data_IF_389250845411
#
_entry.id   IF_389250845411
#
_cell.length_a   1.000
_cell.length_b   1.000
_cell.length_c   1.000
_cell.angle_alpha   90.00
_cell.angle_beta   90.00
_cell.angle_gamma   90.00
#
_symmetry.space_group_name_H-M   'P 1'
#
loop_
_entity.id
_entity.type
_entity.pdbx_description
1 polymer ?
#
# COMPACT_ATOMS: atom_id res chain seq x y z
N UNK A 1 -62.32 -17.75 -51.73
CA UNK A 1 -60.85 -17.44 -52.55
C UNK A 1 -60.42 -16.10 -51.51
N UNK A 2 -60.01 -16.54 -50.72
CA UNK A 2 -58.44 -15.72 -50.00
C UNK A 2 -56.89 -16.32 -49.74
N UNK A 3 -56.28 -15.75 -50.90
CA UNK A 3 -54.66 -16.18 -50.71
C UNK A 3 -54.14 -15.80 -49.72
N UNK A 4 -53.16 -16.94 -48.86
CA UNK A 4 -52.54 -16.35 -48.12
C UNK A 4 -51.12 -15.89 -48.47
N UNK A 5 -50.89 -14.79 -48.29
CA UNK A 5 -49.14 -13.91 -48.34
C UNK A 5 -48.40 -14.07 -46.93
N UNK A 6 -47.70 -15.21 -47.27
CA UNK A 6 -46.47 -15.21 -46.04
C UNK A 6 -45.55 -14.24 -46.17
N UNK A 7 -44.84 -13.32 -45.60
CA UNK A 7 -44.24 -12.53 -45.60
C UNK A 7 -43.22 -12.67 -44.57
N UNK A 8 -42.33 -13.81 -45.07
CA UNK A 8 -40.71 -13.92 -44.35
C UNK A 8 -39.58 -12.81 -44.15
N UNK A 9 -40.13 -12.06 -42.80
CA UNK A 9 -38.69 -11.48 -42.26
C UNK A 9 -37.54 -11.52 -42.19
N UNK A 10 -36.61 -12.01 -42.98
CA UNK A 10 -35.12 -12.37 -43.17
C UNK A 10 -34.67 -11.07 -41.81
N UNK A 11 -34.66 -11.45 -40.41
CA UNK A 11 -33.51 -10.67 -39.53
C UNK A 11 -32.17 -10.80 -39.80
N UNK A 12 -31.64 -10.13 -40.63
CA UNK A 12 -29.46 -10.56 -40.39
C UNK A 12 -29.65 -10.70 -38.87
N UNK A 13 -28.67 -11.78 -38.81
CA UNK A 13 -28.26 -12.55 -37.75
C UNK A 13 -26.66 -11.73 -37.61
N UNK A 14 -26.99 -10.39 -36.91
CA UNK A 14 -25.41 -9.69 -37.16
C UNK A 14 -24.75 -10.69 -35.80
N UNK A 15 -23.73 -11.59 -36.27
CA UNK A 15 -22.67 -12.23 -35.43
C UNK A 15 -22.07 -10.75 -34.96
N UNK A 16 -22.14 -10.66 -33.69
CA UNK A 16 -20.89 -9.97 -32.49
C UNK A 16 -19.99 -11.47 -32.49
N UNK A 17 -19.08 -11.49 -33.44
CA UNK A 17 -17.73 -12.09 -32.95
C UNK A 17 -17.36 -11.21 -31.72
N UNK A 18 -17.33 -11.93 -30.72
CA UNK A 18 -16.60 -11.64 -29.64
C UNK A 18 -15.06 -12.08 -29.71
N UNK A 19 -14.42 -11.13 -29.84
CA UNK A 19 -12.83 -11.75 -29.81
C UNK A 19 -12.48 -12.26 -28.53
N UNK A 20 -12.62 -13.72 -28.61
CA UNK A 20 -12.31 -14.39 -27.56
C UNK A 20 -10.79 -13.88 -27.22
N UNK A 21 -10.47 -13.11 -26.06
CA UNK A 21 -9.41 -13.06 -24.95
C UNK A 21 -8.40 -14.58 -25.65
N UNK A 22 -7.47 -14.27 -25.97
CA UNK A 22 -6.71 -15.80 -26.04
C UNK A 22 -5.86 -16.09 -24.73
N UNK A 23 -5.53 -14.87 -24.13
CA UNK A 23 -5.10 -14.92 -23.19
C UNK A 23 -4.35 -13.37 -22.32
N UNK A 24 -4.17 -13.31 -21.33
CA UNK A 24 -4.25 -12.38 -20.12
C UNK A 24 -2.62 -12.08 -20.31
N UNK A 25 -2.68 -10.80 -20.89
CA UNK A 25 -1.15 -9.92 -20.37
C UNK A 25 -0.76 -9.55 -19.67
N UNK A 26 0.47 -9.68 -18.67
CA UNK A 26 0.96 -9.15 -17.39
C UNK A 26 2.71 -8.91 -17.99
N UNK A 27 2.77 -7.27 -17.08
CA UNK A 27 3.97 -7.31 -16.67
C UNK A 27 4.84 -8.33 -15.93
N UNK A 28 6.09 -8.91 -16.35
CA UNK A 28 6.58 -10.03 -15.92
C UNK A 28 8.55 -9.30 -15.62
N UNK A 29 8.85 -9.57 -13.95
CA UNK A 29 10.01 -9.42 -13.95
C UNK A 29 10.75 -10.48 -14.44
N UNK A 30 11.33 -10.99 -14.78
CA UNK A 30 12.20 -11.98 -15.39
C UNK A 30 13.49 -11.79 -14.24
N UNK A 31 14.06 -11.27 -13.82
CA UNK A 31 15.22 -11.09 -12.97
C UNK A 31 15.69 -9.56 -12.69
N UNK A 32 16.13 -9.10 -12.03
CA UNK A 32 16.69 -7.70 -11.23
C UNK A 32 16.70 -6.99 -12.73
N UNK A 33 16.19 -5.94 -12.33
CA UNK A 33 16.44 -4.79 -13.69
C UNK A 33 15.66 -4.89 -15.10
N UNK A 34 14.26 -6.28 -14.94
CA UNK A 34 14.15 -6.52 -16.39
C UNK A 34 12.94 -7.26 -16.30
N UNK A 35 12.22 -5.96 -16.88
CA UNK A 35 11.11 -6.31 -17.44
C UNK A 35 10.59 -7.73 -18.58
N UNK A 36 9.39 -7.88 -18.88
CA UNK A 36 8.85 -8.59 -20.28
C UNK A 36 7.71 -8.56 -19.98
N UNK A 37 6.71 -7.91 -21.22
CA UNK A 37 5.12 -8.73 -21.13
C UNK A 37 4.95 -9.79 -21.97
N UNK A 38 4.49 -10.68 -21.20
CA UNK A 38 4.10 -12.38 -21.51
C UNK A 38 2.46 -12.14 -21.41
N UNK A 39 2.37 -13.46 -22.13
CA UNK A 39 0.44 -13.76 -21.99
C UNK A 39 0.42 -14.84 -21.49
N UNK A 40 -0.64 -15.16 -20.71
CA UNK A 40 -1.16 -16.14 -19.53
C UNK A 40 -1.91 -17.08 -19.94
N UNK A 41 -2.35 -18.08 -19.91
CA UNK A 41 -3.53 -19.17 -20.43
C UNK A 41 -4.21 -18.10 -19.11
N UNK A 42 -6.19 -18.17 -19.58
CA UNK A 42 -6.77 -17.80 -18.79
C UNK A 42 -7.33 -18.88 -17.78
N UNK A 43 -7.09 -18.67 -16.44
CA UNK A 43 -6.69 -19.52 -14.99
C UNK A 43 -7.92 -20.70 -15.27
N UNK A 44 -8.01 -21.42 -14.54
CA UNK A 44 -9.61 -22.34 -14.31
C UNK A 44 -9.40 -22.05 -12.51
N UNK A 45 -10.81 -21.25 -12.21
CA UNK A 45 -11.01 -21.08 -10.68
C UNK A 45 -11.03 -22.26 -10.22
N UNK A 46 -10.54 -22.63 -8.52
CA UNK A 46 -10.94 -23.23 -8.17
C UNK A 46 -12.50 -23.03 -7.24
N UNK A 47 -12.37 -23.83 -6.46
CA UNK A 47 -13.96 -23.54 -5.80
C UNK A 47 -13.18 -22.39 -4.36
N UNK A 48 -14.11 -21.29 -4.29
CA UNK A 48 -13.72 -20.27 -3.40
C UNK A 48 -13.21 -19.35 -4.22
N UNK A 49 -12.79 -18.84 -5.22
CA UNK A 49 -11.57 -18.03 -6.06
C UNK A 49 -12.57 -17.45 -6.77
N UNK A 50 -12.02 -16.25 -7.40
CA UNK A 50 -12.47 -15.15 -8.90
C UNK A 50 -11.49 -14.96 -9.20
N UNK A 51 -11.55 -14.24 -10.11
CA UNK A 51 -10.80 -13.60 -11.25
C UNK A 51 -11.12 -12.08 -11.13
N UNK A 52 -9.85 -11.11 -11.38
CA UNK A 52 -9.91 -9.46 -10.78
C UNK A 52 -9.74 -8.60 -12.25
N UNK A 53 -10.19 -8.12 -13.11
CA UNK A 53 -9.57 -7.18 -13.90
C UNK A 53 -9.41 -6.53 -13.41
N UNK A 54 -7.97 -5.90 -13.36
CA UNK A 54 -7.38 -4.70 -12.31
C UNK A 54 -7.44 -3.53 -13.33
N UNK A 55 -8.12 -2.34 -12.12
CA UNK A 55 -8.25 -1.12 -13.16
C UNK A 55 -6.97 -0.44 -12.53
N UNK A 56 -6.48 -0.57 -11.85
CA UNK A 56 -5.06 0.42 -10.87
C UNK A 56 -4.37 -1.11 -10.28
N UNK A 57 -3.19 -1.09 -10.41
CA UNK A 57 -2.21 -1.33 -9.47
C UNK A 57 -1.06 -0.57 -9.18
N UNK A 58 -0.61 -0.50 -7.10
CA UNK A 58 0.35 0.47 -7.13
C UNK A 58 2.02 0.18 -7.38
N UNK A 59 2.64 0.93 -7.91
CA UNK A 59 4.09 0.88 -7.39
C UNK A 59 4.59 0.95 -5.92
N UNK A 60 4.79 0.12 -5.19
CA UNK A 60 5.32 0.20 -3.57
C UNK A 60 6.64 0.25 -3.73
N UNK A 61 7.17 0.71 -2.03
CA UNK A 61 8.66 0.48 -1.93
C UNK A 61 9.24 -0.78 -2.49
N UNK A 62 8.55 -1.83 -1.99
CA UNK A 62 8.86 -3.37 -1.93
C UNK A 62 9.00 -3.76 -3.51
N UNK A 63 8.18 -3.54 -4.05
CA UNK A 63 8.34 -3.50 -5.82
C UNK A 63 9.98 -3.23 -6.19
N UNK A 64 10.12 -1.82 -6.03
CA UNK A 64 11.55 -1.22 -6.28
C UNK A 64 12.75 -1.74 -5.85
N UNK A 65 13.06 -2.07 -4.54
CA UNK A 65 13.97 -2.87 -3.98
C UNK A 65 13.81 -4.61 -4.73
N UNK A 66 12.87 -5.24 -5.08
CA UNK A 66 12.86 -6.52 -5.74
C UNK A 66 13.56 -6.14 -7.43
N UNK A 67 13.44 -4.77 -7.45
CA UNK A 67 13.75 -4.48 -9.48
C UNK A 67 15.26 -4.27 -8.63
N UNK A 68 15.55 -3.69 -7.98
CA UNK A 68 16.82 -3.50 -7.75
C UNK A 68 17.80 -4.95 -7.67
N UNK A 69 17.13 -5.70 -7.05
CA UNK A 69 17.98 -6.89 -7.21
C UNK A 69 17.86 -6.93 -5.37
N UNK A 70 17.56 -6.46 -4.63
CA UNK A 70 17.46 -6.01 -3.00
C UNK A 70 16.06 -7.65 -2.75
N UNK A 71 16.20 -8.87 -2.91
CA UNK A 71 15.55 -9.49 -3.33
C UNK A 71 14.92 -10.33 -2.17
N UNK A 72 15.79 -10.20 -0.78
CA UNK A 72 15.35 -10.75 0.68
C UNK A 72 14.40 -9.93 1.48
N UNK A 73 13.04 -10.55 1.43
CA UNK A 73 12.16 -10.16 2.58
C UNK A 73 12.49 -10.14 3.48
N UNK A 74 12.02 -9.84 4.94
CA UNK A 74 12.92 -9.84 6.29
C UNK A 74 13.96 -10.03 6.58
N UNK A 75 14.75 -9.64 5.96
CA UNK A 75 16.60 -9.64 5.56
C UNK A 75 16.59 -10.33 7.10
N UNK A 76 17.32 -11.03 7.36
CA UNK A 76 17.94 -11.47 8.84
C UNK A 76 17.21 -12.15 9.92
N UNK A 77 15.80 -12.17 9.57
CA UNK A 77 15.05 -12.80 10.15
C UNK A 77 14.64 -13.93 10.41
N UNK A 78 14.17 -14.54 11.12
CA UNK A 78 13.21 -16.16 10.87
C UNK A 78 12.34 -16.20 9.81
N UNK A 79 11.16 -15.37 9.60
CA UNK A 79 10.91 -14.74 8.34
C UNK A 79 11.14 -14.86 6.79
N UNK A 80 13.23 -14.32 6.68
CA UNK A 80 13.47 -14.37 5.77
C UNK A 80 12.77 -14.93 4.42
N UNK A 81 12.63 -14.69 3.40
CA UNK A 81 12.43 -15.79 2.29
C UNK A 81 12.61 -14.65 1.00
N UNK A 82 13.19 -15.54 -0.19
CA UNK A 82 13.60 -14.42 -1.49
C UNK A 82 12.51 -14.41 -2.17
N UNK A 83 12.56 -13.57 -3.15
CA UNK A 83 11.27 -12.93 -3.63
C UNK A 83 12.01 -14.21 -5.59
N UNK A 84 10.55 -15.03 -5.55
CA UNK A 84 11.19 -15.75 -6.92
C UNK A 84 11.19 -15.24 -8.19
N UNK A 85 11.87 -15.52 -9.06
CA UNK A 85 11.91 -15.19 -10.62
C UNK A 85 11.62 -16.43 -11.32
N UNK A 86 10.40 -15.95 -12.62
CA UNK A 86 10.28 -14.67 -12.55
C UNK A 86 8.73 -14.50 -12.09
N UNK A 87 8.52 -12.95 -11.71
CA UNK A 87 6.90 -12.99 -11.23
C UNK A 87 6.18 -11.56 -11.70
N UNK A 88 5.07 -11.71 -11.30
CA UNK A 88 4.17 -10.71 -11.63
C UNK A 88 4.28 -10.04 -10.18
N UNK A 89 4.67 -8.46 -10.43
CA UNK A 89 4.34 -7.70 -9.15
C UNK A 89 3.11 -6.75 -8.85
N UNK A 90 3.06 -6.15 -8.20
CA UNK A 90 2.08 -5.58 -7.99
C UNK A 90 1.02 -5.98 -6.29
N UNK A 91 0.94 -5.56 -5.42
CA UNK A 91 -0.15 -5.77 -4.04
C UNK A 91 -0.74 -4.54 -4.00
N UNK A 92 -1.05 -3.61 -4.47
CA UNK A 92 -2.00 -2.57 -4.07
C UNK A 92 -2.60 -2.15 -4.92
N UNK A 93 -3.95 -3.43 -5.18
CA UNK A 93 -5.03 -3.41 -6.31
C UNK A 93 -6.15 -2.91 -5.85
N UNK A 94 -6.57 -2.96 -6.93
CA UNK A 94 -8.17 -2.32 -6.89
C UNK A 94 -9.03 -2.92 -8.78
N UNK A 95 -9.63 -3.22 -8.50
CA UNK A 95 -10.37 -3.92 -10.41
C UNK A 95 -11.91 -4.86 -9.84
N UNK A 96 -12.41 -5.01 -11.08
CA UNK A 96 -13.75 -5.88 -10.77
C UNK A 96 -13.56 -6.71 -11.21
N UNK A 97 -14.40 -7.52 -10.55
CA UNK A 97 -15.28 -9.06 -10.44
C UNK A 97 -15.31 -9.26 -11.69
N UNK A 98 -14.54 -9.65 -12.94
CA UNK A 98 -14.52 -10.82 -13.69
C UNK A 98 -15.40 -11.85 -13.36
N UNK A 99 -14.76 -12.86 -13.17
CA UNK A 99 -15.42 -14.00 -12.86
C UNK A 99 -15.67 -14.42 -11.42
N UNK A 100 -16.32 -15.49 -11.05
CA UNK A 100 -16.30 -15.57 -9.23
C UNK A 100 -17.19 -17.14 -9.26
N UNK A 101 -16.66 -18.03 -8.78
CA UNK A 101 -17.48 -19.34 -8.62
C UNK A 101 -18.27 -18.95 -7.04
N UNK A 102 -19.06 -19.88 -7.13
CA UNK A 102 -20.67 -19.52 -6.22
C UNK A 102 -20.25 -19.39 -4.95
N UNK A 103 -19.06 -20.41 -4.08
CA UNK A 103 -18.68 -20.00 -3.19
C UNK A 103 -17.79 -18.83 -2.79
N UNK A 104 -17.18 -17.95 -3.59
CA UNK A 104 -16.44 -17.14 -3.59
C UNK A 104 -17.44 -15.91 -3.35
N UNK A 105 -18.45 -16.03 -4.18
CA UNK A 105 -19.58 -15.07 -4.23
C UNK A 105 -20.50 -14.62 -2.71
N UNK A 106 -20.59 -15.86 -2.13
CA UNK A 106 -21.33 -15.87 -0.84
C UNK A 106 -19.96 -15.63 0.51
N UNK A 107 -18.73 -16.17 0.34
CA UNK A 107 -17.75 -16.11 1.45
C UNK A 107 -16.70 -15.48 1.66
N UNK A 108 -16.26 -14.66 0.41
CA UNK A 108 -14.78 -14.34 0.17
C UNK A 108 -15.05 -13.42 0.55
N UNK A 109 -15.75 -12.03 0.84
CA UNK A 109 -15.73 -10.67 1.39
C UNK A 109 -15.87 -10.63 2.84
N UNK A 110 -15.29 -9.86 3.57
CA UNK A 110 -14.37 -9.95 4.43
C UNK A 110 -15.90 -9.82 5.80
N UNK A 111 -16.17 -8.68 5.12
CA UNK A 111 -17.60 -8.62 6.43
C UNK A 111 -19.30 -9.56 5.46
N UNK A 112 -18.76 -10.44 4.64
CA UNK A 112 -20.05 -11.33 4.37
C UNK A 112 -20.74 -10.77 3.49
N UNK A 113 -20.55 -10.18 3.32
CA UNK A 113 -21.46 -9.47 1.82
C UNK A 113 -21.58 -9.94 0.54
N UNK A 114 -22.19 -10.43 -0.25
CA UNK A 114 -21.99 -11.26 -1.41
C UNK A 114 -21.41 -10.15 -2.48
N UNK A 115 -20.54 -11.32 -2.76
CA UNK A 115 -19.81 -10.72 -3.88
C UNK A 115 -20.33 -11.00 -6.01
N UNK A 116 -20.67 -10.12 -6.63
CA UNK A 116 -20.92 -10.73 -7.92
C UNK A 116 -20.32 -10.18 -9.20
N UNK A 117 -20.07 -10.69 -10.13
CA UNK A 117 -19.24 -10.08 -11.55
C UNK A 117 -19.68 -8.45 -11.68
N UNK A 118 -18.68 -7.86 -12.01
CA UNK A 118 -19.21 -6.55 -11.71
C UNK A 118 -19.13 -5.29 -10.39
N UNK A 119 -18.68 -6.51 -9.49
CA UNK A 119 -18.73 -5.37 -8.03
C UNK A 119 -17.16 -4.88 -7.84
N UNK A 120 -17.08 -3.79 -7.65
CA UNK A 120 -15.62 -3.15 -7.58
C UNK A 120 -14.72 -3.39 -6.19
N UNK A 121 -13.44 -4.45 -6.03
CA UNK A 121 -12.88 -4.84 -4.91
C UNK A 121 -11.61 -4.78 -4.68
N UNK A 122 -11.40 -4.53 -4.17
CA UNK A 122 -9.79 -4.16 -3.22
C UNK A 122 -9.45 -5.54 -2.35
N UNK A 123 -8.45 -5.66 -2.14
CA UNK A 123 -8.01 -7.00 -1.62
C UNK A 123 -7.01 -6.60 -0.58
N UNK A 124 -6.35 -7.92 0.36
CA UNK A 124 -5.04 -7.43 1.36
C UNK A 124 -4.08 -8.49 0.62
N UNK A 125 -3.03 -8.21 0.34
CA UNK A 125 -1.82 -8.93 -0.39
C UNK A 125 -1.64 -9.95 0.17
N UNK A 126 -1.62 -9.71 1.41
CA UNK A 126 -0.77 -11.19 2.28
C UNK A 126 -1.43 -12.27 2.76
N UNK A 127 -1.44 -13.82 2.56
CA UNK A 127 -1.75 -15.10 2.56
C UNK A 127 -1.70 -15.47 4.46
N UNK A 128 -2.27 -15.45 5.21
CA UNK A 128 -1.23 -16.00 6.27
C UNK A 128 -1.57 -17.73 6.78
N UNK A 129 -0.63 -19.19 7.01
CA UNK A 129 -0.82 -19.74 6.72
C UNK A 129 -1.93 -20.57 7.45
N UNK A 130 -2.67 -19.86 8.47
CA UNK A 130 -4.05 -20.13 9.56
C UNK A 130 -3.13 -20.98 10.60
N UNK A 131 -2.01 -21.74 10.82
CA UNK A 131 -1.93 -22.90 11.35
C UNK A 131 -0.35 -22.54 12.26
N UNK A 132 0.12 -21.81 12.14
CA UNK A 132 1.66 -21.47 13.23
C UNK A 132 0.92 -20.60 14.20
N UNK A 133 1.92 -20.61 14.95
CA UNK A 133 1.43 -20.36 16.60
C UNK A 133 0.62 -18.45 16.37
N UNK A 134 1.40 -17.77 15.83
CA UNK A 134 1.27 -16.59 15.54
C UNK A 134 -0.53 -16.37 14.97
N UNK A 135 -0.77 -17.19 13.82
CA UNK A 135 -1.79 -17.29 13.38
C UNK A 135 -2.75 -18.01 13.98
N UNK A 136 -2.56 -18.99 14.87
CA UNK A 136 -3.92 -19.28 15.71
C UNK A 136 -3.90 -18.57 17.34
N UNK A 137 -2.90 -18.12 17.41
CA UNK A 137 -2.88 -17.22 19.26
C UNK A 137 -2.81 -15.82 19.53
N UNK A 138 -1.93 -14.54 17.90
CA UNK A 138 -2.20 -13.34 17.85
C UNK A 138 -2.93 -12.75 16.82
N UNK A 139 -3.67 -13.83 15.93
CA UNK A 139 -4.31 -13.52 14.93
C UNK A 139 -3.43 -12.41 13.71
N UNK A 140 -2.13 -13.03 13.86
CA UNK A 140 -0.56 -12.88 13.26
C UNK A 140 -0.85 -12.13 11.67
N UNK A 141 -0.61 -11.56 11.33
CA UNK A 141 -0.52 -11.13 9.63
C UNK A 141 0.90 -10.49 9.34
N UNK A 142 1.55 -9.88 9.76
CA UNK A 142 3.13 -10.11 9.74
C UNK A 142 3.91 -10.65 10.60
N UNK A 143 3.38 -11.38 11.54
CA UNK A 143 4.14 -12.16 12.39
C UNK A 143 3.88 -13.94 11.93
N UNK A 144 2.87 -14.01 10.71
CA UNK A 144 3.15 -15.32 10.21
C UNK A 144 4.20 -15.39 9.18
N UNK A 145 5.00 -16.74 10.34
CA UNK A 145 6.46 -17.12 9.53
C UNK A 145 6.52 -17.67 8.39
N UNK A 146 4.91 -18.15 7.71
CA UNK A 146 4.68 -18.58 6.50
C UNK A 146 3.20 -18.11 5.85
N UNK A 147 3.97 -16.94 5.70
CA UNK A 147 2.90 -16.04 5.13
C UNK A 147 3.28 -15.96 3.59
N UNK A 148 2.53 -16.06 2.62
CA UNK A 148 2.86 -15.77 1.54
C UNK A 148 2.03 -14.04 0.76
N UNK A 149 2.53 -13.37 -0.23
CA UNK A 149 1.82 -12.30 -0.36
C UNK A 149 2.02 -12.21 -1.93
N UNK A 150 0.63 -11.27 -2.72
CA UNK A 150 0.17 -11.52 -3.84
C UNK A 150 1.60 -10.58 -4.37
N UNK A 151 1.99 -10.88 -5.68
CA UNK A 151 3.19 -9.59 -6.36
C UNK A 151 4.30 -9.88 -5.55
N UNK A 152 4.45 -10.78 -4.97
CA UNK A 152 6.11 -10.76 -3.62
C UNK A 152 6.54 -12.30 -3.71
N UNK A 153 5.70 -13.28 -3.85
CA UNK A 153 5.82 -14.49 -3.07
C UNK A 153 5.18 -15.63 -3.91
N UNK A 154 5.25 -15.00 -5.17
CA UNK A 154 4.31 -16.37 -6.65
C UNK A 154 5.07 -16.20 -7.69
N UNK A 155 5.50 -17.20 -7.67
CA UNK A 155 6.48 -17.06 -8.85
C UNK A 155 5.06 -17.38 -9.88
N UNK A 156 5.46 -16.44 -11.13
CA UNK A 156 4.81 -16.70 -12.43
C UNK A 156 4.82 -17.74 -13.32
N UNK A 157 6.04 -18.66 -13.22
CA UNK A 157 6.33 -19.62 -13.72
C UNK A 157 5.46 -20.94 -13.38
N UNK A 158 4.10 -20.84 -12.75
CA UNK A 158 3.62 -21.74 -11.67
C UNK A 158 2.13 -21.28 -12.14
N UNK A 159 1.40 -22.42 -12.97
CA UNK A 159 -0.57 -22.05 -12.43
C UNK A 159 -0.63 -21.53 -11.06
N UNK A 160 -1.70 -20.45 -10.85
CA UNK A 160 -2.54 -19.85 -11.81
C UNK A 160 -1.55 -18.85 -12.79
N UNK A 161 -0.35 -18.76 -12.33
CA UNK A 161 0.53 -17.76 -12.69
C UNK A 161 0.17 -16.15 -12.34
N UNK A 162 -1.10 -15.66 -12.42
CA UNK A 162 -1.77 -14.25 -12.31
C UNK A 162 -2.00 -14.08 -11.09
N UNK A 163 -0.77 -13.96 -10.12
CA UNK A 163 -0.50 -14.06 -9.04
C UNK A 163 0.03 -12.30 -8.36
N UNK A 164 -0.06 -11.40 -8.85
CA UNK A 164 0.52 -10.10 -8.88
C UNK A 164 -0.57 -8.98 -9.91
N UNK A 165 -0.63 -7.68 -9.64
CA UNK A 165 -1.47 -6.90 -10.24
C UNK A 165 -1.12 -6.19 -11.89
N UNK A 166 0.03 -6.20 -11.70
CA UNK A 166 0.79 -5.81 -12.91
C UNK A 166 -0.03 -6.29 -13.91
N UNK A 167 -1.05 -7.10 -14.36
CA UNK A 167 -1.73 -7.95 -15.16
C UNK A 167 -2.86 -7.07 -15.37
N UNK A 168 -3.29 -7.41 -16.53
CA UNK A 168 -4.47 -7.35 -17.17
C UNK A 168 -5.71 -7.75 -16.01
N UNK A 169 -5.56 -9.13 -15.61
CA UNK A 169 -6.30 -9.70 -14.79
C UNK A 169 -6.19 -10.74 -13.37
N UNK A 170 -6.42 -10.57 -12.93
CA UNK A 170 -5.74 -11.14 -11.24
C UNK A 170 -6.13 -12.12 -10.66
N UNK A 171 -5.47 -13.71 -10.65
CA UNK A 171 -6.16 -14.70 -9.84
C UNK A 171 -6.31 -14.21 -8.40
N UNK A 172 -7.46 -14.17 -8.00
CA UNK A 172 -7.69 -14.48 -6.45
C UNK A 172 -8.25 -15.33 -5.47
N UNK A 173 -7.02 -16.07 -4.39
CA UNK A 173 -7.12 -17.32 -4.03
C UNK A 173 -8.28 -17.43 -3.02
N UNK A 174 -9.03 -18.62 -2.58
CA UNK A 174 -10.37 -18.95 -1.45
C UNK A 174 -9.80 -17.93 -0.76
N UNK A 175 -9.10 -17.76 0.14
CA UNK A 175 -8.15 -17.64 1.74
C UNK A 175 -7.79 -16.12 1.66
N UNK A 176 -8.00 -15.29 0.76
CA UNK A 176 -7.50 -13.80 0.35
C UNK A 176 -8.94 -12.96 1.18
N UNK A 177 -8.79 -12.32 1.56
CA UNK A 177 -8.93 -11.31 2.74
C UNK A 177 -9.91 -9.56 1.43
N UNK A 178 -10.84 -10.00 0.66
CA UNK A 178 -11.51 -9.04 -0.17
C UNK A 178 -12.50 -8.33 0.43
N UNK A 179 -12.46 -7.02 -0.24
CA UNK A 179 -13.59 -5.83 -0.10
C UNK A 179 -13.96 -5.13 -0.81
N UNK A 180 -15.53 -4.95 -0.73
CA UNK A 180 -16.14 -4.16 -1.84
C UNK A 180 -16.15 -2.71 -1.52
N UNK A 181 -15.30 -2.15 -2.72
CA UNK A 181 -14.40 -0.68 -2.55
C UNK A 181 -16.45 -0.06 -2.71
N UNK A 182 -16.57 1.08 -1.68
CA UNK A 182 -17.65 2.24 -1.96
C UNK A 182 -17.73 2.57 -3.45
N UNK A 183 -18.75 2.94 -3.52
CA UNK A 183 -19.38 3.02 -5.11
C UNK A 183 -19.00 4.52 -5.13
N UNK A 184 -18.80 5.30 -4.18
CA UNK A 184 -18.78 6.76 -3.95
C UNK A 184 -16.93 6.92 -4.02
N UNK A 185 -16.59 5.91 -4.31
CA UNK A 185 -14.62 6.05 -4.73
C UNK A 185 -14.21 5.91 -5.94
N UNK A 186 -13.15 6.26 -6.39
CA UNK A 186 -13.22 5.94 -8.31
C UNK A 186 -11.82 5.38 -7.69
N UNK A 187 -11.46 4.25 -8.87
CA UNK A 187 -10.18 3.70 -9.03
C UNK A 187 -8.66 4.56 -8.54
N UNK A 188 -8.92 5.58 -8.63
CA UNK A 188 -7.45 6.36 -8.07
C UNK A 188 -7.53 6.32 -6.70
N UNK A 189 -8.60 6.32 -6.11
CA UNK A 189 -8.76 6.55 -4.24
C UNK A 189 -8.81 5.03 -4.07
N UNK A 190 -9.46 4.54 -4.59
CA UNK A 190 -9.67 2.74 -4.14
C UNK A 190 -8.24 1.87 -3.85
N UNK A 191 -7.22 2.53 -5.18
CA UNK A 191 -5.82 1.53 -5.01
C UNK A 191 -5.06 2.18 -4.11
N UNK A 192 -5.29 3.40 -3.40
CA UNK A 192 -4.73 3.66 -1.93
C UNK A 192 -5.18 3.37 -0.49
N UNK A 193 -6.04 2.47 -0.62
CA UNK A 193 -6.39 1.22 0.45
C UNK A 193 -5.56 0.53 1.36
N UNK A 194 -4.48 0.23 0.31
CA UNK A 194 -3.16 -0.42 1.05
C UNK A 194 -2.29 0.06 1.86
N UNK A 195 -2.29 1.30 1.37
CA UNK A 195 -1.27 2.53 2.27
C UNK A 195 -2.13 3.16 3.50
N UNK A 196 -3.21 3.47 3.03
CA UNK A 196 -4.49 3.70 4.13
C UNK A 196 -4.54 2.75 4.88
N UNK A 197 -4.86 1.58 4.88
CA UNK A 197 -4.73 0.26 5.99
C UNK A 197 -3.20 0.36 6.58
N UNK A 198 -1.82 0.74 6.47
CA UNK A 198 -0.80 0.73 6.98
C UNK A 198 -0.82 1.96 7.82
N UNK A 199 -1.59 2.88 7.49
CA UNK A 199 -1.51 4.17 8.73
C UNK A 199 -2.47 4.08 9.98
N UNK A 200 -3.04 2.84 9.94
CA UNK A 200 -3.64 1.75 11.04
C UNK A 200 -2.76 1.72 12.51
N UNK A 201 -1.30 1.86 11.83
CA UNK A 201 -0.06 2.22 12.97
C UNK A 201 0.17 3.02 13.38
N UNK A 202 -0.69 4.31 13.14
CA UNK A 202 -0.56 5.42 14.21
C UNK A 202 -1.73 4.96 15.48
N UNK A 203 -3.00 4.01 15.36
CA UNK A 203 -4.04 3.74 16.01
C UNK A 203 -3.50 3.15 17.19
N UNK A 204 -2.18 2.82 16.84
CA UNK A 204 -1.59 1.64 18.17
C UNK A 204 -0.31 2.75 18.94
N UNK A 205 -0.26 4.13 18.33
CA UNK A 205 -0.04 4.91 19.43
C UNK A 205 -0.70 5.38 20.68
N UNK A 206 -2.04 4.85 20.07
CA UNK A 206 -2.92 5.16 21.79
C UNK A 206 -2.60 3.98 22.69
N UNK A 207 -2.68 3.16 21.79
CA UNK A 207 -2.82 1.69 22.83
C UNK A 207 -1.43 1.44 24.20
N UNK A 208 -0.76 2.48 24.05
CA UNK A 208 0.91 2.31 24.97
C UNK A 208 0.46 3.33 26.22
N UNK A 209 -0.65 4.32 26.27
CA UNK A 209 -0.74 5.07 26.92
C UNK A 209 -1.23 4.32 28.89
N UNK A 210 -0.43 4.29 29.05
CA UNK A 210 -0.80 3.81 30.90
C UNK A 210 -1.19 5.32 31.72
N UNK A 211 -0.61 6.19 30.91
CA UNK A 211 -0.91 7.82 31.93
C UNK A 211 -1.29 8.53 30.60
N UNK A 212 -2.44 9.90 31.06
CA UNK A 212 -3.02 10.86 29.77
C UNK A 212 -2.38 11.41 29.16
N UNK A 213 -0.72 11.09 28.98
CA UNK A 213 -0.14 12.75 28.42
C UNK A 213 1.13 11.46 27.69
N UNK A 214 1.02 10.46 27.67
CA UNK A 214 1.79 9.00 27.04
C UNK A 214 0.80 8.86 26.17
N UNK A 215 1.53 8.38 24.63
CA UNK A 215 0.81 7.96 23.52
C UNK A 215 0.73 9.42 22.37
N UNK A 216 -0.45 9.00 21.56
CA UNK A 216 -0.90 10.35 20.76
C UNK A 216 -2.07 10.29 21.33
N UNK A 217 -2.50 11.79 21.24
CA UNK A 217 -2.86 12.76 21.71
C UNK A 217 -3.59 14.22 20.74
N UNK A 218 -4.95 14.35 21.00
CA UNK A 218 -5.46 15.29 20.13
C UNK A 218 -4.36 16.57 20.68
N UNK A 219 -3.79 17.52 20.01
CA UNK A 219 -3.18 18.80 19.89
C UNK A 219 -1.43 18.46 20.24
N UNK A 220 -1.32 16.91 19.63
CA UNK A 220 0.19 16.72 19.95
C UNK A 220 0.97 17.38 18.63
N UNK A 221 2.01 17.39 18.63
CA UNK A 221 2.97 17.54 17.55
C UNK A 221 3.66 16.39 17.18
N UNK A 222 3.05 16.24 15.58
CA UNK A 222 4.07 15.24 15.03
C UNK A 222 5.14 15.59 13.95
N UNK A 223 5.85 14.89 13.78
CA UNK A 223 7.31 15.03 12.72
C UNK A 223 6.85 13.64 12.20
N UNK A 224 6.55 14.11 10.50
CA UNK A 224 6.57 13.01 9.39
C UNK A 224 8.18 13.26 8.73
N UNK A 225 9.07 12.19 8.72
CA UNK A 225 10.44 12.17 8.09
C UNK A 225 10.05 11.12 7.16
N UNK A 226 9.92 11.92 5.81
CA UNK A 226 9.98 11.75 4.52
C UNK A 226 8.19 11.66 4.18
N UNK A 227 7.84 12.51 3.11
CA UNK A 227 6.74 12.56 2.67
C UNK A 227 6.83 11.55 1.47
N UNK A 228 7.07 10.71 1.21
CA UNK A 228 6.63 9.86 -0.21
C UNK A 228 4.90 9.23 -0.06
N UNK A 229 4.01 8.49 -0.50
CA UNK A 229 2.99 8.56 -1.13
C UNK A 229 2.53 8.06 0.87
N UNK A 230 3.66 6.94 1.57
CA UNK A 230 2.95 6.48 2.94
C UNK A 230 3.30 7.76 3.40
N UNK A 231 3.90 8.63 4.05
CA UNK A 231 4.15 9.76 4.71
C UNK A 231 2.92 10.84 4.71
N UNK A 232 2.66 10.62 2.95
CA UNK A 232 1.50 11.75 2.78
C UNK A 232 0.46 11.31 3.89
N UNK A 233 0.04 9.94 3.35
CA UNK A 233 -1.37 9.37 4.02
C UNK A 233 -1.06 9.38 5.61
N UNK A 234 -0.04 8.90 6.36
CA UNK A 234 0.34 9.58 7.68
C UNK A 234 -0.28 10.81 7.99
N UNK A 235 0.52 11.83 7.20
CA UNK A 235 0.43 13.45 7.58
C UNK A 235 -1.21 13.32 7.46
N UNK A 236 -2.17 12.73 6.73
CA UNK A 236 -3.55 13.61 6.50
C UNK A 236 -4.49 12.35 7.81
N UNK A 237 -3.91 11.18 7.88
CA UNK A 237 -4.12 10.16 9.51
C UNK A 237 -3.65 11.20 10.56
N UNK A 238 -2.87 11.54 10.45
CA UNK A 238 -2.55 12.44 11.93
C UNK A 238 -3.20 13.98 12.15
N UNK A 239 -3.69 14.17 10.98
CA UNK A 239 -4.61 15.32 11.16
C UNK A 239 -6.04 15.12 11.26
N UNK A 240 -6.50 13.85 10.82
CA UNK A 240 -8.03 12.84 11.08
C UNK A 240 -7.84 12.86 12.86
N UNK A 241 -6.79 12.49 12.91
CA UNK A 241 -6.80 12.14 15.00
C UNK A 241 -6.45 13.16 15.49
N UNK A 242 -6.57 14.71 14.72
CA UNK A 242 -6.38 15.52 15.76
C UNK A 242 -5.33 16.04 15.84
N UNK A 243 -4.12 16.26 15.49
CA UNK A 243 -3.12 16.93 15.90
C UNK A 243 -3.10 17.89 15.70
N UNK A 244 -2.31 18.76 16.74
CA UNK A 244 -2.46 20.14 16.80
C UNK A 244 -1.48 20.59 16.19
N UNK A 245 -0.55 20.28 15.58
CA UNK A 245 0.92 20.68 14.44
C UNK A 245 1.57 19.54 13.75
N UNK A 246 1.30 19.53 12.68
CA UNK A 246 2.09 18.67 11.86
C UNK A 246 3.27 19.19 10.78
N UNK A 247 4.47 18.76 11.09
CA UNK A 247 5.65 18.87 10.58
C UNK A 247 6.44 18.59 9.61
N UNK A 248 6.08 18.30 7.95
CA UNK A 248 6.60 17.08 7.34
C UNK A 248 8.23 17.25 6.55
N UNK A 249 9.22 16.66 6.95
CA UNK A 249 10.59 16.17 6.06
C UNK A 249 10.66 15.43 4.63
N UNK A 250 10.88 16.43 3.52
CA UNK A 250 11.34 15.79 2.18
C UNK A 250 12.59 16.17 2.14
N UNK A 251 13.26 15.66 0.63
CA UNK A 251 14.14 15.87 0.25
C UNK A 251 13.52 16.96 -1.53
N UNK A 252 12.36 16.43 -1.54
CA UNK A 252 11.15 17.13 -2.61
C UNK A 252 10.43 18.20 -2.11
N UNK A 253 11.04 19.39 -2.65
CA UNK A 253 9.50 20.40 -2.75
C UNK A 253 8.13 20.14 -3.43
N UNK A 254 8.23 19.28 -4.34
CA UNK A 254 6.62 19.02 -4.80
C UNK A 254 5.90 17.90 -3.72
N UNK A 255 6.78 17.22 -3.57
CA UNK A 255 5.76 15.98 -2.08
C UNK A 255 6.03 17.38 -0.79
N UNK A 256 6.72 18.21 -0.68
CA UNK A 256 6.35 19.12 0.67
C UNK A 256 5.19 19.80 0.21
N UNK A 257 4.83 20.37 -0.77
CA UNK A 257 3.85 21.50 -1.23
C UNK A 257 2.35 20.31 -1.34
N UNK A 258 2.65 19.28 -1.60
CA UNK A 258 1.86 17.93 -1.57
C UNK A 258 1.41 17.85 -0.21
N UNK A 259 2.59 17.84 0.87
CA UNK A 259 2.50 17.55 2.25
C UNK A 259 1.29 18.83 2.75
N UNK A 260 1.57 20.01 2.66
CA UNK A 260 0.37 21.03 3.16
C UNK A 260 -0.79 20.47 2.33
N UNK A 261 -1.12 20.39 1.63
CA UNK A 261 -2.46 19.98 0.96
C UNK A 261 -3.26 18.52 1.55
N UNK A 262 -2.39 17.73 2.11
CA UNK A 262 -2.61 16.21 3.21
C UNK A 262 -2.83 17.25 4.76
N UNK A 263 -2.47 18.16 5.20
CA UNK A 263 -2.49 19.04 6.91
C UNK A 263 -1.03 19.13 7.23
N UNK A 264 -0.13 18.90 6.50
CA UNK A 264 1.29 19.48 7.06
C UNK A 264 0.99 20.86 7.50
N UNK A 265 1.63 21.74 8.77
CA UNK A 265 1.41 22.69 9.07
C UNK A 265 2.77 23.52 8.30
N UNK A 266 4.31 22.78 8.54
CA UNK A 266 5.32 23.37 8.54
C UNK A 266 5.94 22.32 7.41
N UNK A 267 6.60 22.67 6.83
CA UNK A 267 7.69 22.00 5.65
C UNK A 267 9.16 21.82 5.85
N UNK A 268 9.73 20.97 6.33
CA UNK A 268 11.26 21.47 5.52
C UNK A 268 11.73 20.24 4.94
N UNK A 269 12.60 21.15 4.15
CA UNK A 269 13.51 20.69 2.98
C UNK A 269 14.83 20.08 3.28
N UNK A 270 15.34 18.77 3.56
CA UNK A 270 16.20 17.37 3.81
C UNK A 270 17.32 18.71 3.12
N UNK A 271 17.49 19.03 1.72
CA UNK A 271 18.64 19.26 0.59
C UNK A 271 19.34 20.42 0.85
N UNK A 272 17.73 21.25 1.83
CA UNK A 272 18.33 22.73 2.59
C UNK A 272 18.81 23.44 3.84
N UNK A 273 18.76 22.13 4.27
CA UNK A 273 18.98 22.44 5.65
C UNK A 273 20.07 20.65 6.26
N UNK A 274 21.01 21.42 7.39
CA UNK A 274 22.04 20.28 7.94
C UNK A 274 20.91 19.71 9.19
N UNK A 275 20.90 18.34 9.63
CA UNK A 275 20.47 17.81 10.84
C UNK A 275 20.41 18.43 11.49
N UNK A 276 21.46 19.45 12.68
CA UNK A 276 21.29 20.28 13.39
C UNK A 276 19.87 21.30 13.39
N UNK A 277 20.22 22.01 11.91
CA UNK A 277 18.84 23.22 11.69
C UNK A 277 17.52 22.18 11.73
N UNK A 278 17.47 21.27 11.47
CA UNK A 278 16.13 20.31 11.23
C UNK A 278 15.86 20.30 12.84
N UNK A 279 16.78 19.86 13.54
CA UNK A 279 16.34 19.63 15.33
C UNK A 279 16.10 20.68 16.05
N UNK A 280 17.27 22.06 15.50
CA UNK A 280 16.80 22.96 16.06
C UNK A 280 15.28 23.78 15.98
N UNK A 281 15.28 23.50 14.45
CA UNK A 281 13.60 24.34 14.28
C UNK A 281 12.58 23.57 14.57
N UNK A 282 12.79 22.30 14.95
CA UNK A 282 11.71 21.86 15.82
C UNK A 282 11.51 21.72 17.23
N UNK A 283 12.41 22.49 17.56
CA UNK A 283 12.64 22.86 18.84
C UNK A 283 12.36 24.03 19.59
N UNK A 284 12.64 24.76 18.00
CA UNK A 284 11.85 26.18 18.19
C UNK A 284 10.45 26.16 18.36
N UNK A 285 10.39 25.49 17.28
CA UNK A 285 8.23 25.29 16.92
C UNK A 285 7.74 24.40 18.25
N UNK A 286 8.55 23.81 19.11
CA UNK A 286 7.88 23.10 20.23
C UNK A 286 8.43 24.31 21.83
N UNK A 287 8.43 25.31 21.75
CA UNK A 287 9.01 26.08 22.89
C UNK A 287 10.44 25.17 23.69
N UNK A 288 11.04 23.93 22.90
CA UNK A 288 12.23 23.65 23.42
C UNK A 288 12.31 22.45 23.94
N UNK A 289 10.78 21.97 23.72
CA UNK A 289 10.55 20.43 24.29
C UNK A 289 10.67 19.63 23.01
N UNK A 290 10.60 19.67 22.01
CA UNK A 290 10.72 18.58 21.10
C UNK A 290 9.17 18.05 20.32
N UNK A 291 8.99 17.58 19.42
CA UNK A 291 7.96 16.59 18.90
C UNK A 291 7.56 15.59 19.89
N UNK A 292 6.25 15.03 20.39
CA UNK A 292 5.21 14.20 20.97
C UNK A 292 5.66 12.85 20.32
N UNK A 293 5.58 12.78 18.61
CA UNK A 293 5.34 11.85 18.02
C UNK A 293 6.63 12.29 16.98
N UNK A 294 6.98 11.25 16.67
CA UNK A 294 7.95 11.21 14.84
C UNK A 294 7.61 9.94 14.24
N UNK A 295 6.54 10.00 13.15
CA UNK A 295 6.64 9.05 12.07
C UNK A 295 7.65 8.72 11.00
N UNK A 296 8.56 7.78 11.33
CA UNK A 296 9.79 7.32 10.33
C UNK A 296 9.49 6.85 8.90
N UNK A 297 9.22 7.42 8.06
CA UNK A 297 9.13 7.12 6.50
C UNK A 297 9.49 6.76 5.75
N UNK A 298 10.83 7.23 5.98
CA UNK A 298 12.31 7.34 4.83
C UNK A 298 13.07 6.02 4.93
N UNK A 299 13.46 5.48 4.28
CA UNK A 299 14.94 3.99 3.81
C UNK A 299 16.06 4.31 4.36
N UNK A 300 16.66 5.63 5.45
CA UNK A 300 17.70 6.25 5.77
C UNK A 300 18.14 5.73 7.41
N UNK A 301 18.94 5.11 7.43
CA UNK A 301 19.67 4.93 8.80
C UNK A 301 19.30 6.10 9.76
N UNK A 302 20.04 7.04 9.22
CA UNK A 302 20.86 8.20 9.56
C UNK A 302 19.38 9.06 9.95
N UNK A 303 18.73 9.48 9.13
CA UNK A 303 17.26 10.05 9.55
C UNK A 303 16.81 9.37 10.60
N UNK A 304 16.91 8.42 10.63
CA UNK A 304 15.87 7.27 12.12
C UNK A 304 16.24 7.91 13.41
N UNK A 305 18.22 8.33 13.30
CA UNK A 305 18.73 8.89 14.79
C UNK A 305 18.76 10.25 14.73
N UNK A 306 18.12 10.95 13.78
CA UNK A 306 17.46 12.56 13.34
C UNK A 306 16.07 12.34 14.14
N UNK A 307 14.80 11.63 14.08
CA UNK A 307 13.52 11.42 14.15
C UNK A 307 14.11 11.27 15.90
N UNK A 308 14.73 10.62 16.69
CA UNK A 308 15.03 10.71 18.18
C UNK A 308 15.43 12.10 18.54
N UNK A 309 16.16 12.52 18.21
CA UNK A 309 17.23 14.09 18.52
C UNK A 309 15.83 14.79 18.22
N UNK A 310 14.87 14.58 17.21
CA UNK A 310 13.60 15.54 17.72
C UNK A 310 12.55 15.35 18.86
N UNK A 311 12.88 14.31 19.12
CA UNK A 311 11.62 13.93 20.04
C UNK A 311 11.92 14.09 21.51
N UNK A 312 11.03 14.92 22.32
CA UNK A 312 10.68 15.57 23.64
C UNK A 312 10.70 13.98 24.62
N UNK A 313 11.07 14.56 26.05
CA UNK A 313 11.65 13.09 26.70
C UNK A 313 9.88 12.81 26.70
N UNK A 314 9.94 11.36 27.00
CA UNK A 314 8.24 10.43 26.87
C UNK A 314 7.95 10.03 25.74
N UNK A 315 8.89 11.15 24.72
CA UNK A 315 7.75 11.05 23.44
C UNK A 315 8.12 9.96 22.61
N UNK A 316 7.18 9.37 21.34
CA UNK A 316 7.25 8.42 20.62
C UNK A 316 7.49 8.24 19.54
N UNK A 317 8.34 7.13 18.74
CA UNK A 317 8.41 7.36 17.42
C UNK A 317 7.98 6.07 16.56
N UNK A 318 7.35 6.07 15.39
CA UNK A 318 7.16 4.76 15.15
C UNK A 318 7.95 4.92 13.71
N UNK A 319 8.01 3.51 13.99
CA UNK A 319 9.41 2.99 12.56
C UNK A 319 8.73 2.44 11.36
N UNK A 320 8.17 2.48 9.86
CA UNK A 320 7.92 2.35 9.18
C UNK A 320 9.23 1.81 8.00
N UNK A 321 10.06 3.23 7.66
CA UNK A 321 10.51 3.77 6.80
C UNK A 321 11.85 2.09 6.29
N UNK A 322 12.18 1.73 7.23
CA UNK A 322 13.41 0.91 7.19
C UNK A 322 12.63 -0.66 6.70
N UNK A 323 12.08 -0.51 6.34
CA UNK A 323 11.37 -1.79 5.97
C UNK A 323 12.45 -3.04 5.76
N UNK A 324 12.82 -2.32 4.13
CA UNK A 324 14.45 -3.26 4.06
C UNK A 324 15.73 -3.06 4.54
N UNK A 325 16.98 -3.90 4.65
CA UNK A 325 17.41 -3.25 5.37
C UNK A 325 18.91 -2.45 4.42
N UNK A 326 18.38 -1.24 4.86
CA UNK A 326 19.56 -0.33 4.33
C UNK A 326 21.05 -0.31 4.88
N UNK A 327 21.14 -0.95 5.78
CA UNK A 327 22.61 -0.99 6.07
C UNK A 327 22.63 -0.61 8.02
N UNK A 328 23.14 -0.77 8.65
CA UNK A 328 23.34 -0.03 10.40
C UNK A 328 23.68 1.37 10.74
N UNK A 329 23.10 2.03 11.72
CA UNK A 329 23.11 3.21 12.20
C UNK A 329 23.74 3.36 13.73
N UNK A 330 24.88 4.17 13.77
CA UNK A 330 25.35 4.00 15.24
C UNK A 330 24.34 4.80 16.06
N UNK A 331 24.27 4.55 17.61
CA UNK A 331 23.39 5.57 18.47
C UNK A 331 23.86 5.44 19.79
N UNK A 332 24.00 6.48 20.64
CA UNK A 332 24.07 6.16 22.09
C UNK A 332 22.47 6.01 23.05
N UNK A 333 22.64 4.70 23.74
CA UNK A 333 21.30 4.12 23.83
C UNK A 333 20.77 5.22 25.68
N UNK A 334 21.86 5.31 25.90
CA UNK A 334 21.61 6.55 27.13
C UNK A 334 20.81 7.71 27.00
N UNK A 335 21.28 8.69 26.08
CA UNK A 335 21.30 10.09 25.20
C UNK A 335 19.30 9.84 24.86
N UNK A 336 19.99 8.48 23.65
CA UNK A 336 18.44 8.98 22.79
C UNK A 336 17.42 7.71 23.22
N UNK A 337 17.88 6.68 24.00
CA UNK A 337 16.58 6.19 24.94
C UNK A 337 15.78 6.17 26.05
N UNK A 338 16.91 6.18 26.97
CA UNK A 338 16.85 5.78 28.45
C UNK A 338 16.68 7.30 29.09
N UNK A 339 17.89 8.46 28.77
CA UNK A 339 17.38 9.43 29.51
C UNK A 339 16.26 9.88 28.96
N UNK A 340 15.74 9.93 27.63
CA UNK A 340 14.59 10.36 27.26
C UNK A 340 13.11 9.65 27.90
N UNK A 341 13.48 8.68 28.05
CA UNK A 341 11.98 7.99 28.51
C UNK A 341 10.81 7.89 26.79
N UNK A 342 11.80 7.56 25.92
CA UNK A 342 11.21 7.21 24.59
C UNK A 342 10.70 6.19 24.20
N UNK A 343 9.31 5.83 23.58
CA UNK A 343 8.75 4.96 22.93
C UNK A 343 9.56 4.45 21.53
N UNK A 344 9.70 3.40 21.37
CA UNK A 344 10.36 3.09 20.07
C UNK A 344 9.33 1.97 19.69
N UNK A 345 8.48 2.30 18.52
CA UNK A 345 7.78 0.95 18.24
C UNK A 345 7.63 1.01 16.53
N UNK A 346 8.33 -0.55 16.01
CA UNK A 346 9.06 -0.99 14.63
C UNK A 346 7.36 -1.57 14.55
N UNK A 347 7.20 -1.76 13.15
CA UNK A 347 6.32 -2.10 12.23
C UNK A 347 6.37 -2.13 10.88
N UNK A 348 6.05 -2.97 10.05
CA UNK A 348 6.04 -3.24 8.87
C UNK A 348 4.54 -3.53 8.58
N UNK A 349 4.30 -3.64 7.06
CA UNK A 349 2.73 -4.03 6.64
C UNK A 349 2.18 -3.39 7.20
N UNK A 350 0.79 -4.22 7.54
CA UNK A 350 -0.58 -3.59 7.70
C UNK A 350 -1.60 -4.49 8.43
N UNK A 351 -2.46 -4.66 9.24
CA UNK A 351 -3.09 -5.68 9.35
C UNK A 351 -4.27 -5.64 8.18
N UNK A 352 -4.47 -7.27 8.46
CA UNK A 352 -5.65 -7.97 7.33
C UNK A 352 -7.16 -6.97 7.16
N UNK A 353 -7.65 -6.82 8.72
CA UNK A 353 -8.54 -5.44 9.04
C UNK A 353 -8.53 -4.12 9.05
N UNK A 354 -7.52 -3.81 8.41
CA UNK A 354 -6.96 -2.31 8.34
C UNK A 354 -8.16 -1.52 6.60
N UNK A 355 -8.14 -2.43 6.23
CA UNK A 355 -9.01 -2.15 4.77
C UNK A 355 -10.44 -1.87 4.81
N UNK A 356 -11.40 -2.19 5.61
CA UNK A 356 -12.40 -2.15 5.91
C UNK A 356 -12.63 0.00 6.47
N UNK A 357 -12.01 -0.14 7.37
CA UNK A 357 -11.13 1.22 8.15
C UNK A 357 -10.62 2.24 6.80
N UNK A 358 -9.82 1.52 6.24
CA UNK A 358 -8.98 2.46 5.18
C UNK A 358 -10.26 3.02 4.38
N UNK A 359 -10.83 2.35 3.55
CA UNK A 359 -11.87 2.37 2.47
C UNK A 359 -12.62 3.35 3.04
N UNK A 360 -13.29 3.13 4.74
CA UNK A 360 -14.00 3.80 5.39
C UNK A 360 -13.72 5.39 5.49
N UNK A 361 -12.55 5.69 5.93
CA UNK A 361 -11.53 6.91 5.62
C UNK A 361 -11.47 7.93 4.49
N UNK A 362 -11.06 6.80 3.49
CA UNK A 362 -11.09 7.40 2.32
C UNK A 362 -12.21 8.14 1.73
N UNK A 363 -13.63 7.58 1.87
CA UNK A 363 -14.65 7.72 1.10
C UNK A 363 -15.14 8.73 2.00
N UNK A 364 -15.27 8.99 3.49
CA UNK A 364 -15.35 9.87 4.49
C UNK A 364 -14.69 11.16 4.06
N UNK A 365 -13.70 11.37 3.90
CA UNK A 365 -12.70 12.62 3.71
C UNK A 365 -12.40 12.71 2.42
N UNK A 366 -13.07 12.20 1.67
CA UNK A 366 -12.85 12.50 -0.05
C UNK A 366 -12.69 14.00 -0.39
N UNK A 367 -13.68 14.93 0.06
CA UNK A 367 -13.83 16.56 -0.41
C UNK A 367 -12.81 17.11 0.87
N UNK A 368 -12.31 16.52 1.58
CA UNK A 368 -11.46 17.07 2.47
C UNK A 368 -10.07 17.04 2.16
N UNK A 369 -9.49 15.89 1.63
CA UNK A 369 -7.89 15.60 1.50
C UNK A 369 -7.83 15.37 -0.36
N UNK A 370 -6.48 15.73 -0.99
CA UNK A 370 -6.25 15.87 -2.60
C UNK A 370 -6.08 14.21 -2.79
N UNK A 371 -6.86 13.08 -2.46
CA UNK A 371 -6.89 11.53 -2.81
C UNK A 371 -6.91 11.46 -4.07
N UNK A 372 -7.61 12.09 -5.10
CA UNK A 372 -7.69 11.82 -6.31
C UNK A 372 -6.14 12.31 -7.23
N UNK A 373 -5.53 13.30 -6.36
CA UNK A 373 -4.48 13.41 -6.74
C UNK A 373 -3.03 12.76 -6.37
N UNK A 374 -3.18 11.94 -5.74
CA UNK A 374 -1.92 10.87 -4.94
C UNK A 374 -1.60 10.48 -6.07
N UNK A 375 -2.27 9.76 -7.03
CA UNK A 375 -1.76 9.03 -8.26
C UNK A 375 -1.36 10.06 -9.26
N UNK A 376 -0.36 10.12 -9.25
CA UNK A 376 0.54 11.38 -10.20
C UNK A 376 0.98 11.04 -11.57
N UNK A 377 0.93 9.54 -11.90
CA UNK A 377 1.38 9.23 -12.84
C UNK A 377 0.38 7.39 -13.09
N UNK A 378 0.14 7.39 -14.13
CA UNK A 378 -0.28 6.19 -14.49
C UNK A 378 0.24 5.67 -16.26
N UNK A 379 0.70 4.10 -16.02
CA UNK A 379 1.53 3.95 -16.98
C UNK A 379 0.73 2.26 -17.69
N UNK A 380 0.40 2.31 -18.77
CA UNK A 380 0.18 0.90 -19.34
C UNK A 380 1.33 -0.20 -19.05
N UNK A 381 1.22 -1.58 -19.51
CA UNK A 381 1.61 -2.52 -18.91
C UNK A 381 2.97 -2.46 -19.76
N UNK A 382 2.78 -2.52 -20.80
CA UNK A 382 4.52 -1.82 -21.75
C UNK A 382 4.89 -0.70 -21.38
N UNK A 383 4.58 0.04 -20.66
CA UNK A 383 5.31 0.99 -20.14
C UNK A 383 5.93 0.91 -18.80
N UNK A 384 5.96 -0.44 -17.88
CA UNK A 384 6.20 -1.47 -17.16
C UNK A 384 7.91 -0.51 -16.75
N UNK A 385 8.89 -0.17 -17.67
CA UNK A 385 10.30 0.37 -17.70
C UNK A 385 10.32 1.54 -16.85
N UNK A 386 8.88 2.33 -17.78
CA UNK A 386 8.95 3.79 -17.20
C UNK A 386 8.47 4.21 -16.18
N UNK A 387 7.22 3.19 -15.74
CA UNK A 387 6.74 3.22 -14.86
C UNK A 387 7.63 3.06 -13.14
N UNK A 388 8.60 1.81 -13.70
CA UNK A 388 9.58 1.65 -12.33
C UNK A 388 10.45 3.46 -12.54
N UNK A 389 10.56 3.68 -13.48
CA UNK A 389 12.45 4.63 -12.85
C UNK A 389 11.16 6.05 -13.29
N UNK A 390 9.88 6.42 -12.90
CA UNK A 390 9.44 7.04 -12.70
C UNK A 390 8.57 7.06 -10.88
N UNK A 391 8.62 6.07 -10.39
CA UNK A 391 8.25 5.82 -9.41
C UNK A 391 9.35 5.95 -8.31
N UNK A 392 11.19 6.10 -8.97
CA UNK A 392 11.84 6.60 -8.34
C UNK A 392 12.50 8.25 -8.28
N UNK A 393 11.25 8.64 -9.16
CA UNK A 393 11.67 10.02 -9.11
C UNK A 393 11.48 10.97 -7.97
N UNK A 394 11.94 12.25 -7.54
CA UNK A 394 11.11 12.94 -6.25
C UNK A 394 10.22 14.06 -6.90
N UNK A 395 9.29 13.99 -8.01
CA UNK A 395 8.98 14.52 -8.54
C UNK A 395 7.39 13.43 -8.32
N UNK A 396 7.71 12.26 -8.25
CA UNK A 396 6.44 11.69 -8.44
C UNK A 396 6.13 11.53 -6.91
N UNK A 397 4.70 11.24 -7.17
CA UNK A 397 3.78 10.80 -5.89
C UNK A 397 3.35 9.09 -5.91
N UNK A 398 2.21 8.90 -6.09
CA UNK A 398 1.97 7.65 -6.49
C UNK A 398 1.76 7.26 -7.67
N UNK A 399 3.08 6.00 -8.15
CA UNK A 399 2.69 6.01 -10.03
C UNK A 399 1.78 4.49 -9.81
N UNK A 400 1.14 4.34 -10.63
CA UNK A 400 0.32 3.22 -10.98
C UNK A 400 0.59 2.40 -12.21
N UNK A 401 0.42 0.94 -12.40
CA UNK A 401 -0.16 0.53 -13.27
C UNK A 401 -0.98 0.59 -13.76
N UNK A 402 -1.80 0.70 -15.19
CA UNK A 402 -3.49 0.88 -15.76
C UNK A 402 -2.90 -0.33 -16.61
N UNK A 403 -4.05 -1.70 -16.40
CA UNK A 403 -3.89 -2.38 -18.07
C UNK A 403 -4.48 -2.12 -18.56
N UNK A 404 -5.48 -1.14 -18.55
CA UNK A 404 -6.40 -0.48 -19.62
C UNK A 404 -6.48 0.78 -20.87
N UNK A 405 -5.04 1.49 -20.23
CA UNK A 405 -4.25 1.74 -21.11
C UNK A 405 -3.70 1.46 -22.34
#
# INVERSE_FOLDING_TARGET
MLANLNVEILCPEVSIEGCAMTGIRAAVLTGPGTYEVQEFPIPTLEDGALLMEIEMSGICGTDKHTYLGETKQYAGTPAETDTPFPIIQGHENVGIVSEITPKAAESLEFYGKPLKVGDRITMCPDIVCGQCYECKHVMGYVWCQNSDCYGNSYTSATAPHLMGGWAEQMYIRPDTFVYKVPSGLSPRVAVLAELMACTASLDKLKEFSSYAIEGFNSGDTVVVIGSGPLGLLHITKADMMGAGQIIATDLSEHRLAFAKRCGADVTLNVSQTSPEERIQQILDLTNGRGADVVLHMANTPASFVEGIEMLKRGGMMLEMGNFADTGEVSMNIHRHICSKNIRLIGLTNHPSTGYGPALALLERYADRYPFEDFVSHEYALTDVDDAMRMSMDPQSLKVVMNPRL
#
